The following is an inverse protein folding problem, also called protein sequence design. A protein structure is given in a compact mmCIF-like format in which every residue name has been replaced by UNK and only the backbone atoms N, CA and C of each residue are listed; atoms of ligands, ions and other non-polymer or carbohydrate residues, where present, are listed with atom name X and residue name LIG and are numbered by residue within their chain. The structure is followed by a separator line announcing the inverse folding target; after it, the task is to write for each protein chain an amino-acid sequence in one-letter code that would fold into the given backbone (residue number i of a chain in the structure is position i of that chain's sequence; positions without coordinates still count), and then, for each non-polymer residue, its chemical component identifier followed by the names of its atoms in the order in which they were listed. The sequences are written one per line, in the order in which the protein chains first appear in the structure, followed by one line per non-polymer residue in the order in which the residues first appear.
data_IF_436348864792
#
_entry.id   IF_436348864792
#
_cell.length_a   1.000
_cell.length_b   1.000
_cell.length_c   1.000
_cell.angle_alpha   90.00
_cell.angle_beta   90.00
_cell.angle_gamma   90.00
#
_symmetry.space_group_name_H-M   'P 1'
#
loop_
_entity.id
_entity.type
_entity.pdbx_description
1 polymer ?
#
# COMPACT_ATOMS: atom_id res chain seq x y z
N UNK A 1 -15.39 -0.84 41.16
CA UNK A 1 -13.83 0.02 40.66
C UNK A 1 -13.13 -0.49 40.12
N UNK A 2 -12.86 -1.09 38.75
CA UNK A 2 -12.42 -1.32 38.32
C UNK A 2 -10.96 -1.12 37.49
N UNK A 3 -9.96 -1.02 38.07
CA UNK A 3 -8.86 0.34 37.04
C UNK A 3 -8.46 -0.41 35.93
N UNK A 4 -9.25 0.61 34.84
CA UNK A 4 -8.52 0.88 33.24
C UNK A 4 -7.64 1.00 33.12
N UNK A 5 -6.41 -0.14 32.96
CA UNK A 5 -5.03 -0.12 32.73
C UNK A 5 -4.77 0.39 30.61
N UNK A 6 -5.20 1.73 30.87
CA UNK A 6 -4.75 2.71 29.89
C UNK A 6 -2.91 2.30 29.27
N UNK A 7 -2.88 2.02 28.68
CA UNK A 7 -1.65 1.44 28.05
C UNK A 7 -0.84 3.03 27.37
N UNK A 8 -0.22 3.68 28.76
CA UNK A 8 0.34 4.63 28.82
C UNK A 8 1.55 4.63 27.40
N UNK A 9 1.46 5.86 26.31
CA UNK A 9 2.53 6.34 25.91
C UNK A 9 3.56 5.87 26.29
N UNK A 10 4.06 5.35 25.54
CA UNK A 10 5.88 5.14 25.60
C UNK A 10 6.64 6.25 25.04
N UNK A 11 7.09 6.53 26.02
CA UNK A 11 8.65 8.02 26.14
C UNK A 11 9.00 7.53 25.16
N UNK A 12 9.30 8.03 23.66
CA UNK A 12 10.01 8.25 22.84
C UNK A 12 9.77 7.67 21.35
N UNK A 13 8.60 7.46 21.24
CA UNK A 13 8.18 7.40 19.80
C UNK A 13 6.73 7.31 19.11
N UNK A 14 6.63 8.80 19.36
CA UNK A 14 5.52 9.11 19.45
C UNK A 14 5.15 9.06 17.40
N UNK A 15 5.79 9.04 16.50
CA UNK A 15 5.42 8.91 15.25
C UNK A 15 5.51 7.71 14.65
N UNK A 16 5.71 6.68 15.26
CA UNK A 16 6.06 5.34 15.53
C UNK A 16 4.47 4.88 15.99
N UNK A 17 4.09 5.29 17.17
CA UNK A 17 2.64 5.01 18.13
C UNK A 17 1.91 5.74 17.14
N UNK A 18 1.55 7.29 16.14
CA UNK A 18 0.80 7.57 15.34
C UNK A 18 1.07 7.01 14.23
N UNK A 19 1.72 6.44 13.40
CA UNK A 19 1.45 5.40 12.00
C UNK A 19 0.88 3.93 12.49
N UNK A 20 1.27 3.47 13.82
CA UNK A 20 0.73 2.07 14.07
C UNK A 20 -1.30 2.41 14.12
N UNK A 21 -1.64 3.54 15.03
CA UNK A 21 -2.73 3.91 15.16
C UNK A 21 -3.09 4.52 13.89
N UNK A 22 -2.90 5.09 12.74
CA UNK A 22 -3.44 5.17 11.34
C UNK A 22 -2.98 4.11 10.59
N UNK A 23 -2.58 3.10 10.50
CA UNK A 23 -3.10 1.73 10.13
C UNK A 23 -4.14 1.31 10.71
N UNK A 24 -4.43 1.51 11.85
CA UNK A 24 -5.27 0.53 12.67
C UNK A 24 -6.83 1.51 12.43
N UNK A 25 -6.95 2.51 12.07
CA UNK A 25 -7.79 3.36 11.81
C UNK A 25 -7.96 3.13 10.08
N UNK A 26 -7.57 3.31 9.56
CA UNK A 26 -7.49 3.06 8.02
C UNK A 26 -8.24 1.98 7.84
N UNK A 27 -7.82 0.60 8.59
CA UNK A 27 -8.21 -0.77 8.26
C UNK A 27 -9.87 -1.03 9.07
N UNK A 28 -10.18 -0.11 9.90
CA UNK A 28 -11.34 0.02 10.28
C UNK A 28 -12.35 0.48 9.46
N UNK A 29 -11.27 1.68 8.95
CA UNK A 29 -12.35 2.25 8.53
C UNK A 29 -12.83 3.72 7.19
N UNK A 30 -11.25 3.25 6.97
CA UNK A 30 -10.77 3.95 5.71
C UNK A 30 -9.92 5.04 5.65
N UNK A 31 -9.15 5.48 4.53
CA UNK A 31 -8.27 6.30 5.43
C UNK A 31 -8.81 8.44 4.99
N UNK A 32 -10.51 8.29 4.50
CA UNK A 32 -10.89 9.17 4.38
C UNK A 32 -11.72 10.00 5.65
N UNK A 33 -11.62 8.80 6.37
CA UNK A 33 -12.12 9.27 8.05
C UNK A 33 -11.33 9.67 8.70
N UNK A 34 -9.30 9.70 7.89
CA UNK A 34 -8.81 9.56 9.16
C UNK A 34 -8.29 11.18 9.24
N UNK A 35 -8.18 11.88 10.70
CA UNK A 35 -7.75 12.67 10.79
C UNK A 35 -6.72 12.90 11.82
N UNK A 36 -5.94 14.16 12.08
CA UNK A 36 -4.76 13.76 13.11
C UNK A 36 -5.16 13.84 14.62
N UNK A 37 -6.74 14.59 14.27
CA UNK A 37 -7.32 14.25 15.74
C UNK A 37 -7.32 13.00 16.75
N UNK A 38 -8.20 12.52 15.66
CA UNK A 38 -8.89 10.60 15.72
C UNK A 38 -7.40 10.17 15.90
N UNK A 39 -5.89 10.07 15.34
CA UNK A 39 -4.76 9.58 15.45
C UNK A 39 -4.18 10.22 16.91
N UNK A 40 -3.97 10.93 17.07
CA UNK A 40 -3.83 11.90 18.56
C UNK A 40 -5.04 11.09 20.00
N UNK A 41 -6.06 10.83 19.47
CA UNK A 41 -6.91 10.50 20.84
C UNK A 41 -6.81 8.91 20.49
N UNK A 42 -6.59 8.57 19.77
CA UNK A 42 -5.78 6.86 19.48
C UNK A 42 -4.80 6.49 20.51
N UNK A 43 -4.04 7.71 20.36
CA UNK A 43 -2.12 7.43 21.12
C UNK A 43 -2.31 8.00 22.38
N UNK A 44 -3.25 8.96 22.83
CA UNK A 44 -3.90 9.58 23.94
C UNK A 44 -2.70 10.53 24.19
N UNK A 45 -2.43 11.30 23.35
CA UNK A 45 -1.45 12.54 23.11
C UNK A 45 -2.27 13.93 22.90
N UNK A 46 -1.77 14.94 23.38
CA UNK A 46 -2.59 16.47 22.75
C UNK A 46 -2.09 16.02 21.03
N UNK A 47 -3.21 17.08 20.96
CA UNK A 47 -3.40 16.87 18.78
C UNK A 47 -1.98 17.79 18.37
N UNK A 48 -1.84 18.63 18.99
CA UNK A 48 -0.95 19.16 18.92
C UNK A 48 0.31 19.40 18.67
N UNK A 49 0.76 17.59 19.55
CA UNK A 49 2.38 17.41 19.36
C UNK A 49 2.46 16.46 18.61
N UNK A 50 1.26 15.81 17.42
CA UNK A 50 1.02 15.27 16.38
C UNK A 50 1.91 16.36 15.22
N UNK A 51 1.60 17.27 15.12
CA UNK A 51 2.34 18.34 14.10
C UNK A 51 3.77 18.43 13.98
N UNK A 52 4.44 18.06 15.12
CA UNK A 52 5.97 17.66 15.21
C UNK A 52 6.61 16.74 14.80
N UNK A 53 5.58 16.11 14.17
CA UNK A 53 6.44 14.68 13.66
C UNK A 53 5.73 14.81 12.28
N UNK A 54 3.97 15.07 11.45
CA UNK A 54 3.39 15.67 10.35
C UNK A 54 2.78 16.34 10.12
N UNK A 55 3.63 17.46 9.24
CA UNK A 55 3.03 18.92 8.73
C UNK A 55 1.50 18.76 8.77
N UNK A 56 0.64 17.88 8.07
CA UNK A 56 -0.63 17.62 7.93
C UNK A 56 -1.33 16.56 7.88
N UNK A 57 -2.50 16.46 7.93
CA UNK A 57 -3.34 15.00 6.88
C UNK A 57 -3.15 14.03 6.14
N UNK A 58 -2.12 15.16 5.26
CA UNK A 58 -1.67 14.40 4.25
C UNK A 58 -0.33 13.75 4.23
N UNK A 59 0.81 14.23 4.99
CA UNK A 59 2.03 13.93 5.18
C UNK A 59 1.78 12.91 5.65
N UNK A 60 0.94 12.50 7.30
CA UNK A 60 0.88 11.16 7.58
C UNK A 60 0.01 9.96 6.61
N UNK A 61 -0.31 10.50 5.74
CA UNK A 61 -1.20 9.59 4.37
C UNK A 61 0.42 9.13 4.17
N UNK A 62 0.65 10.11 3.61
CA UNK A 62 2.21 9.65 2.87
C UNK A 62 3.08 8.94 3.56
N UNK A 63 2.84 8.95 4.76
CA UNK A 63 3.97 8.40 5.75
C UNK A 63 3.30 7.23 5.48
N UNK A 64 2.42 7.02 6.06
CA UNK A 64 1.10 5.53 6.04
C UNK A 64 1.37 4.59 4.45
N UNK A 65 1.06 5.79 3.42
CA UNK A 65 1.21 4.71 2.08
C UNK A 65 3.02 4.56 1.79
N UNK A 66 3.65 4.87 1.93
CA UNK A 66 5.00 4.82 2.07
C UNK A 66 5.10 3.47 2.79
N UNK A 67 5.26 3.09 4.07
CA UNK A 67 4.75 1.38 5.23
C UNK A 67 4.21 1.09 4.68
N UNK A 68 3.40 1.24 3.73
CA UNK A 68 2.06 -0.01 2.52
C UNK A 68 3.23 -0.06 1.78
N UNK A 69 3.76 0.31 0.60
CA UNK A 69 4.58 -0.05 -0.65
C UNK A 69 5.86 -0.81 -0.19
N UNK A 70 6.34 -0.32 1.21
CA UNK A 70 7.53 -1.29 1.66
C UNK A 70 6.96 -2.20 1.93
N UNK A 71 5.66 -3.23 2.72
CA UNK A 71 5.17 -3.42 3.09
C UNK A 71 5.04 -4.73 1.56
N UNK A 72 4.75 -4.23 0.60
CA UNK A 72 3.96 -4.80 -0.25
C UNK A 72 5.47 -5.29 -1.27
N UNK A 73 6.37 -4.24 -1.33
CA UNK A 73 7.72 -4.75 -1.88
C UNK A 73 8.50 -5.80 -1.04
N UNK A 74 8.41 -5.72 0.13
CA UNK A 74 9.12 -7.12 1.42
C UNK A 74 7.99 -8.18 0.49
N UNK A 75 6.99 -8.24 0.30
CA UNK A 75 6.02 -9.19 0.49
C UNK A 75 6.34 -10.20 -1.43
N UNK A 76 7.03 -8.96 -1.97
CA UNK A 76 7.27 -9.29 -3.82
C UNK A 76 8.51 -10.15 -3.44
N UNK A 77 9.41 -9.31 -3.16
CA UNK A 77 11.11 -10.07 -2.88
C UNK A 77 11.03 -11.78 -3.24
N UNK A 78 9.51 -12.46 -2.50
CA UNK A 78 9.85 -13.74 -2.19
C UNK A 78 10.01 -14.61 -3.53
N UNK A 79 9.10 -13.38 -4.67
CA UNK A 79 8.46 -14.30 -5.89
C UNK A 79 9.29 -14.91 -6.55
N UNK A 80 9.44 -15.94 -7.44
CA UNK A 80 10.23 -15.94 -8.20
C UNK A 80 9.79 -16.07 -9.85
N UNK A 81 8.39 -16.48 -10.05
CA UNK A 81 7.77 -16.36 -10.75
C UNK A 81 7.00 -15.19 -11.58
N UNK A 82 6.68 -15.07 -12.97
CA UNK A 82 5.35 -14.15 -12.91
C UNK A 82 4.23 -14.35 -11.74
N UNK A 83 3.60 -15.49 -11.75
CA UNK A 83 2.87 -16.21 -10.84
C UNK A 83 2.77 -15.65 -9.35
N UNK A 84 4.06 -15.87 -8.96
CA UNK A 84 3.88 -16.16 -7.40
C UNK A 84 4.57 -14.26 -7.22
N UNK A 85 4.31 -13.23 -8.00
CA UNK A 85 3.91 -12.02 -7.95
C UNK A 85 2.88 -11.99 -8.02
N UNK A 86 2.49 -11.95 -8.77
CA UNK A 86 0.83 -11.48 -9.39
C UNK A 86 0.20 -12.23 -7.78
N UNK A 87 0.00 -13.16 -7.41
CA UNK A 87 -0.52 -14.05 -6.56
C UNK A 87 0.34 -13.21 -5.18
N UNK A 88 1.02 -12.51 -4.82
CA UNK A 88 1.67 -11.77 -3.45
C UNK A 88 0.48 -10.81 -3.91
N UNK A 89 0.73 -9.70 -4.69
CA UNK A 89 0.58 -8.70 -5.43
C UNK A 89 -0.96 -8.34 -4.81
N UNK A 90 -1.47 -9.50 -5.61
CA UNK A 90 -3.24 -9.48 -5.23
C UNK A 90 -3.54 -10.02 -3.69
N UNK A 91 -3.12 -10.86 -3.26
CA UNK A 91 -3.51 -10.81 -1.94
C UNK A 91 -2.86 -10.28 -1.10
N UNK A 92 -1.79 -9.37 -0.94
CA UNK A 92 -1.87 -8.02 -0.58
C UNK A 92 -2.97 -7.02 -0.63
N UNK A 93 -3.10 -6.75 -1.46
CA UNK A 93 -3.96 -5.57 -1.58
C UNK A 93 -5.57 -6.50 -1.68
N UNK A 94 -6.26 -7.33 -1.37
CA UNK A 94 -7.15 -7.49 -0.89
C UNK A 94 -7.46 -8.18 0.48
N UNK A 95 -6.16 -8.43 1.22
CA UNK A 95 -5.87 -8.30 2.39
C UNK A 95 -6.14 -7.35 3.29
N UNK A 96 -5.69 -5.99 2.25
CA UNK A 96 -5.52 -4.51 2.86
C UNK A 96 -6.03 -3.83 2.08
N UNK A 97 -7.72 -3.80 1.66
CA UNK A 97 -8.17 -3.01 0.76
C UNK A 97 -7.84 -1.57 0.77
N UNK A 98 -7.88 -0.71 2.12
CA UNK A 98 -8.29 0.69 2.25
C UNK A 98 -6.95 1.22 2.22
N UNK A 99 -5.76 0.51 2.81
CA UNK A 99 -4.30 0.41 2.63
C UNK A 99 -4.01 0.51 1.06
N UNK A 100 -4.53 -0.15 0.26
CA UNK A 100 -3.99 -0.37 -0.94
C UNK A 100 -5.18 0.74 -1.55
N UNK A 101 -6.10 0.57 -1.23
CA UNK A 101 -6.89 2.24 -1.90
C UNK A 101 -6.04 3.64 -1.31
N UNK A 102 -5.33 3.72 -0.26
CA UNK A 102 -4.62 4.83 0.09
C UNK A 102 -3.69 4.87 -0.57
N UNK A 103 -2.47 4.02 -0.96
CA UNK A 103 -1.29 3.78 -1.79
C UNK A 103 -1.85 4.55 -3.41
N UNK A 104 -2.80 3.98 -3.92
CA UNK A 104 -3.42 4.11 -5.14
C UNK A 104 -4.00 5.40 -5.56
N UNK A 105 -4.07 5.93 -4.14
CA UNK A 105 -4.71 7.70 -4.26
C UNK A 105 -3.86 8.35 -4.46
N UNK A 106 -2.71 8.19 -3.87
CA UNK A 106 -1.45 9.28 -4.38
C UNK A 106 -1.01 9.37 -5.19
N UNK A 107 -0.86 10.67 -5.91
CA UNK A 107 -0.60 11.03 -7.17
C UNK A 107 0.93 10.98 -7.41
N UNK A 108 0.80 9.98 -8.18
CA UNK A 108 2.55 9.97 -8.85
C UNK A 108 3.48 10.92 -9.36
N UNK A 109 2.50 12.66 -9.72
CA UNK A 109 3.07 13.28 -10.21
C UNK A 109 3.66 14.50 -8.76
N UNK A 110 3.34 14.66 -7.67
CA UNK A 110 3.35 15.16 -6.88
C UNK A 110 5.07 14.20 -5.84
N UNK A 111 4.66 12.89 -6.20
CA UNK A 111 5.62 11.91 -5.42
C UNK A 111 6.98 12.27 -5.75
N UNK A 112 7.75 12.79 -6.85
CA UNK A 112 8.61 13.96 -6.65
C UNK A 112 9.25 14.73 -5.83
N UNK A 113 7.90 14.89 -4.81
CA UNK A 113 8.40 16.01 -3.81
C UNK A 113 8.55 15.26 -2.74
N UNK A 114 8.09 13.97 -2.78
CA UNK A 114 7.96 13.29 -1.40
C UNK A 114 8.91 11.81 -1.40
N UNK A 115 9.74 11.91 -1.61
CA UNK A 115 11.22 11.26 -1.69
C UNK A 115 11.06 9.73 -0.90
N UNK A 116 10.89 9.75 0.57
CA UNK A 116 10.19 8.67 0.85
C UNK A 116 9.22 7.82 0.44
N UNK A 117 8.48 8.41 -0.02
CA UNK A 117 7.32 8.21 -0.68
C UNK A 117 7.53 7.05 -2.09
N UNK A 118 8.19 7.94 -2.50
CA UNK A 118 8.94 7.63 -4.06
C UNK A 118 10.16 6.84 -3.95
N UNK A 119 10.46 6.74 -3.18
CA UNK A 119 11.45 5.61 -3.18
C UNK A 119 10.97 3.76 -2.38
N UNK A 120 9.78 4.04 -1.99
CA UNK A 120 8.86 3.03 -1.43
C UNK A 120 7.84 2.43 -2.99
N UNK A 121 7.37 3.06 -3.66
CA UNK A 121 6.61 2.95 -4.83
C UNK A 121 7.99 2.16 -5.59
N UNK A 122 9.06 2.77 -5.39
CA UNK A 122 10.53 2.16 -6.83
C UNK A 122 10.41 0.74 -6.77
N UNK A 123 10.62 0.38 -5.08
CA UNK A 123 10.90 -0.81 -4.33
C UNK A 123 9.96 -2.07 -4.97
N UNK A 124 8.48 -1.66 -5.46
CA UNK A 124 7.53 -2.25 -6.05
C UNK A 124 8.03 -2.47 -7.19
N UNK A 125 7.80 -1.13 -8.31
CA UNK A 125 8.62 -1.31 -9.54
C UNK A 125 9.76 -2.40 -9.97
N UNK A 126 10.98 -1.93 -9.12
CA UNK A 126 11.95 -2.83 -9.38
C UNK A 126 11.88 -4.61 -9.22
N UNK A 127 10.88 -4.58 -8.15
CA UNK A 127 10.66 -6.20 -8.25
C UNK A 127 9.89 -6.71 -9.58
N UNK A 128 8.90 -5.62 -10.27
CA UNK A 128 8.12 -6.06 -11.39
C UNK A 128 9.15 -6.04 -12.48
N UNK A 129 10.21 -4.85 -12.77
CA UNK A 129 11.27 -4.68 -13.50
C UNK A 129 11.98 -6.36 -13.65
N UNK A 130 12.15 -7.09 -12.43
CA UNK A 130 12.92 -7.94 -12.37
C UNK A 130 12.55 -9.55 -12.62
N UNK A 131 10.75 -9.41 -12.67
CA UNK A 131 9.86 -10.72 -12.87
C UNK A 131 9.25 -10.77 -14.61
N UNK A 132 9.33 -8.98 -14.95
CA UNK A 132 8.47 -8.90 -16.38
C UNK A 132 9.41 -7.89 -17.10
N UNK A 133 10.50 -8.14 -17.37
CA UNK A 133 11.49 -7.69 -18.23
C UNK A 133 12.69 -8.40 -18.81
N UNK A 134 13.13 -8.07 -19.65
CA UNK A 134 13.79 -8.33 -19.74
C UNK A 134 14.93 -7.40 -19.45
N UNK A 135 16.09 -8.05 -18.59
CA UNK A 135 17.40 -7.23 -18.19
C UNK A 135 18.01 -6.61 -19.24
N UNK A 136 18.59 -6.99 -20.69
CA UNK A 136 19.25 -6.65 -21.24
C UNK A 136 18.70 -5.59 -22.33
N UNK A 137 16.75 -5.58 -21.80
CA UNK A 137 16.07 -4.45 -23.00
C UNK A 137 16.89 -3.00 -22.35
N UNK A 138 16.22 -2.07 -23.32
CA UNK A 138 16.54 -0.41 -22.91
C UNK A 138 15.13 -0.36 -21.66
N UNK A 139 15.44 0.77 -21.14
CA UNK A 139 14.77 1.57 -20.04
C UNK A 139 13.43 1.57 -20.44
N UNK A 140 12.72 2.18 -21.49
CA UNK A 140 11.62 2.57 -22.33
C UNK A 140 10.83 0.92 -22.53
N UNK A 141 11.50 -0.04 -22.61
CA UNK A 141 10.79 -1.01 -22.87
C UNK A 141 10.53 -2.20 -21.77
N UNK A 142 11.48 -2.11 -20.79
CA UNK A 142 11.47 -2.31 -19.33
C UNK A 142 10.00 -1.92 -18.47
N UNK A 143 9.95 -0.26 -18.84
CA UNK A 143 8.77 0.36 -18.43
C UNK A 143 7.28 0.16 -19.10
N UNK A 144 7.43 -0.05 -19.91
CA UNK A 144 6.20 -0.43 -21.11
C UNK A 144 6.28 -2.12 -20.77
N UNK A 145 6.67 -3.27 -19.97
CA UNK A 145 5.83 -4.18 -19.73
C UNK A 145 5.67 -3.92 -17.73
N UNK A 146 6.42 -3.05 -17.05
CA UNK A 146 6.28 -2.99 -15.96
C UNK A 146 4.73 -1.87 -16.06
N UNK A 147 4.76 -1.24 -16.69
CA UNK A 147 2.98 -0.45 -17.14
C UNK A 147 2.04 -1.35 -17.48
N UNK A 148 2.30 -2.29 -18.36
CA UNK A 148 1.53 -3.22 -18.71
C UNK A 148 0.99 -4.32 -17.33
N UNK A 149 1.86 -5.17 -17.13
CA UNK A 149 1.04 -5.69 -15.45
C UNK A 149 0.71 -4.57 -14.62
N UNK A 150 1.31 -3.56 -14.57
CA UNK A 150 0.79 -2.94 -13.48
C UNK A 150 -0.86 -2.24 -13.73
N UNK A 151 -1.19 -1.84 -14.93
CA UNK A 151 -2.38 -2.04 -15.47
C UNK A 151 -3.40 -2.95 -15.38
N UNK A 152 -2.91 -3.73 -15.37
CA UNK A 152 -4.23 -5.32 -15.30
C UNK A 152 -3.66 -5.65 -13.77
N UNK A 153 -3.45 -5.40 -12.88
CA UNK A 153 -3.26 -5.54 -11.67
C UNK A 153 -4.20 -4.99 -10.92
N UNK A 154 -4.07 -3.35 -11.43
CA UNK A 154 -4.71 -2.30 -10.56
C UNK A 154 -6.28 -2.48 -11.31
N UNK A 155 -6.09 -2.14 -12.56
CA UNK A 155 -7.45 -2.60 -13.25
C UNK A 155 -8.51 -3.79 -13.00
N UNK A 156 -7.59 -4.97 -12.82
CA UNK A 156 -8.48 -6.17 -12.40
C UNK A 156 -9.19 -6.02 -10.72
N UNK A 157 -7.95 -5.24 -9.77
CA UNK A 157 -8.53 -5.72 -8.35
C UNK A 157 -9.38 -4.48 -8.30
N UNK A 158 -9.43 -3.53 -9.42
CA UNK A 158 -10.48 -2.11 -8.79
C UNK A 158 -12.29 -2.80 -9.27
N UNK A 159 -12.10 -3.39 -10.99
CA UNK A 159 -13.45 -4.09 -11.36
C UNK A 159 -13.34 -5.24 -10.20
N UNK A 160 -12.62 -6.18 -9.82
CA UNK A 160 -13.18 -6.97 -8.18
C UNK A 160 -13.81 -6.18 -7.53
N UNK A 161 -13.08 -5.35 -6.88
CA UNK A 161 -13.69 -5.20 -5.32
C UNK A 161 -14.70 -3.89 -5.67
N UNK A 162 -15.21 -3.47 -7.03
CA UNK A 162 -16.42 -2.39 -7.46
C UNK A 162 -17.41 -3.68 -7.74
N UNK A 163 -17.34 -4.65 -7.72
CA UNK A 163 -18.35 -6.11 -7.88
C UNK A 163 -18.55 -6.52 -9.64
N UNK A 164 -17.71 -5.09 -10.40
CA UNK A 164 -18.13 -5.21 -11.88
C UNK A 164 -17.33 -6.73 -12.24
N UNK A 165 -16.51 -7.37 -11.81
CA UNK A 165 -15.66 -8.57 -12.09
C UNK A 165 -16.32 -9.32 -11.34
N UNK A 166 -17.26 -10.21 -11.24
CA UNK A 166 -17.95 -10.96 -10.32
C UNK A 166 -17.38 -12.69 -10.59
N UNK A 167 -16.48 -12.67 -9.07
CA UNK A 167 -15.84 -14.21 -9.35
C UNK A 167 -16.30 -15.12 -7.89
N UNK A 168 -16.22 -16.31 -7.61
CA UNK A 168 -16.76 -16.77 -7.14
C UNK A 168 -16.13 -16.68 -5.22
N UNK A 169 -14.95 -16.75 -5.41
CA UNK A 169 -13.74 -16.39 -4.46
C UNK A 169 -12.93 -15.37 -5.00
N UNK A 170 -11.60 -15.07 -4.40
CA UNK A 170 -10.65 -14.18 -3.86
C UNK A 170 -9.80 -15.03 -4.55
N UNK A 171 -9.59 -16.33 -4.61
CA UNK A 171 -9.06 -17.46 -4.87
C UNK A 171 -9.37 -17.67 -6.20
N UNK A 172 -10.43 -17.72 -6.85
CA UNK A 172 -10.85 -18.12 -8.34
C UNK A 172 -10.46 -16.45 -8.87
N UNK A 173 -10.71 -15.43 -8.39
CA UNK A 173 -10.33 -14.10 -9.12
C UNK A 173 -8.53 -14.36 -9.23
N UNK A 174 -7.99 -14.52 -8.08
CA UNK A 174 -6.21 -14.78 -8.25
C UNK A 174 -6.07 -15.31 -9.60
N UNK A 175 -6.48 -16.60 -9.37
CA UNK A 175 -6.03 -17.24 -10.64
C UNK A 175 -6.27 -17.24 -11.76
N UNK A 176 -7.60 -16.07 -11.90
CA UNK A 176 -7.77 -15.75 -13.35
C UNK A 176 -6.81 -14.67 -13.83
N UNK A 177 -5.90 -13.60 -12.45
CA UNK A 177 -6.01 -12.36 -13.46
C UNK A 177 -4.40 -13.01 -13.18
N UNK A 178 -3.65 -14.19 -12.47
CA UNK A 178 -2.55 -15.12 -13.40
C UNK A 178 -2.61 -15.19 -14.45
N UNK A 179 -3.60 -15.98 -15.20
CA UNK A 179 -4.22 -16.54 -16.49
C UNK A 179 -3.87 -15.25 -17.41
N UNK A 180 -4.54 -14.05 -17.37
CA UNK A 180 -4.85 -12.83 -18.05
C UNK A 180 -3.29 -12.26 -18.11
N UNK A 181 -2.07 -11.84 -17.09
CA UNK A 181 -1.47 -11.92 -17.08
C UNK A 181 -0.02 -12.60 -17.93
N UNK A 182 -0.21 -13.34 -17.96
CA UNK A 182 0.33 -14.98 -18.66
C UNK A 182 0.34 -14.82 -20.20
N UNK A 183 -1.05 -14.50 -20.36
CA UNK A 183 -1.70 -13.83 -22.45
C UNK A 183 -0.93 -12.82 -22.60
N UNK A 184 -0.84 -12.05 -21.34
CA UNK A 184 -0.18 -10.96 -21.88
C UNK A 184 1.26 -10.76 -21.78
N UNK A 185 1.94 -11.46 -21.25
CA UNK A 185 3.26 -11.20 -21.42
C UNK A 185 4.27 -12.04 -22.09
#
# INVERSE_FOLDING_TARGET
MSENARTTYRHGNVREDALAAAHSLIADSGYEKLSIRRVADQVGIAHRSLYNHFEDRDALLDAVATEGYEALAKALTSAKTPDSFVSAYTQFALKNPYLYALMTSRPHATMKEKPELQKAAHLVITEAIRLFSDQAAPTDEKKRSVFKIHMMLHGGLSLYQSGILDMPSDKAFVKELIAMVEEAS
#
